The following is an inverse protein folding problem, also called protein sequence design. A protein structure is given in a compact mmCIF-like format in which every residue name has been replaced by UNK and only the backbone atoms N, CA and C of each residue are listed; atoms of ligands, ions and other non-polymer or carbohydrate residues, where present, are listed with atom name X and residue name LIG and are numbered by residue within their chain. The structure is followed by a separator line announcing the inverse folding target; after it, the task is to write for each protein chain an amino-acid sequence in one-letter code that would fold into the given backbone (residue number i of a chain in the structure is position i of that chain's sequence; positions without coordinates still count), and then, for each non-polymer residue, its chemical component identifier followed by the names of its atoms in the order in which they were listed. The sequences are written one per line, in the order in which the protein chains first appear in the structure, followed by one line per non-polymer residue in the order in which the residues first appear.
data_IF_145788851738
#
_entry.id   IF_145788851738
#
_cell.length_a   1.000
_cell.length_b   1.000
_cell.length_c   1.000
_cell.angle_alpha   90.00
_cell.angle_beta   90.00
_cell.angle_gamma   90.00
#
_symmetry.space_group_name_H-M   'P 1'
#
loop_
_entity.id
_entity.type
_entity.pdbx_description
1 polymer ?
#
# COMPACT_ATOMS: atom_id res chain seq x y z
N UNK A 1 7.07 -8.54 5.15
CA UNK A 1 7.95 -7.48 5.73
C UNK A 1 7.09 -6.09 5.24
N UNK A 2 6.72 -5.27 6.24
CA UNK A 2 6.58 -3.98 5.84
C UNK A 2 7.56 -2.89 6.17
N UNK A 3 7.28 -1.44 6.08
CA UNK A 3 8.72 -1.03 6.71
C UNK A 3 8.81 -1.05 8.21
N UNK A 4 7.31 -0.88 8.99
CA UNK A 4 6.95 -0.60 9.77
C UNK A 4 7.57 -1.40 11.03
N UNK A 5 7.89 -3.03 9.88
CA UNK A 5 8.62 -4.23 10.67
C UNK A 5 9.89 -4.11 10.93
N UNK A 6 10.49 -3.03 10.30
CA UNK A 6 11.68 -2.89 10.44
C UNK A 6 12.48 -1.92 11.30
N UNK A 7 13.91 -2.23 11.99
CA UNK A 7 13.83 -2.35 13.17
C UNK A 7 14.10 -0.20 13.19
N UNK A 8 14.50 0.20 12.48
CA UNK A 8 14.57 1.08 12.27
C UNK A 8 13.01 2.00 12.44
N UNK A 9 12.14 2.09 11.63
CA UNK A 9 11.15 1.78 11.50
C UNK A 9 9.96 1.95 12.91
N UNK A 10 10.05 0.86 13.32
CA UNK A 10 9.91 0.40 14.46
C UNK A 10 9.62 0.67 15.90
N UNK A 11 11.12 1.37 15.98
CA UNK A 11 11.00 2.27 16.95
C UNK A 11 10.43 3.51 17.17
N UNK A 12 9.92 3.86 15.81
CA UNK A 12 9.63 5.62 15.79
C UNK A 12 8.29 5.60 14.96
N UNK A 13 7.42 4.43 14.87
CA UNK A 13 6.21 4.07 13.97
C UNK A 13 5.41 4.64 15.40
N UNK A 14 4.51 5.82 14.58
CA UNK A 14 3.36 6.40 15.41
C UNK A 14 3.78 7.79 16.34
N UNK A 15 5.15 7.65 16.12
CA UNK A 15 5.63 9.07 17.07
C UNK A 15 5.79 10.46 15.86
N UNK A 16 5.51 11.53 16.55
CA UNK A 16 6.26 12.68 16.09
C UNK A 16 6.94 13.67 16.71
N UNK A 17 8.19 13.93 16.22
CA UNK A 17 9.14 14.82 16.76
C UNK A 17 9.79 15.64 16.17
N UNK A 18 10.57 16.33 16.95
CA UNK A 18 11.09 17.47 16.13
C UNK A 18 12.19 18.34 16.47
N UNK A 19 13.45 18.66 16.80
CA UNK A 19 14.14 19.73 17.46
C UNK A 19 13.23 20.82 17.50
N UNK A 20 13.92 21.67 18.28
CA UNK A 20 13.30 23.12 18.97
C UNK A 20 13.66 24.24 18.34
N UNK A 21 13.82 25.26 17.72
CA UNK A 21 13.42 26.72 17.22
C UNK A 21 14.49 27.14 18.15
N UNK A 22 15.74 27.63 17.75
CA UNK A 22 16.58 28.52 18.34
C UNK A 22 17.30 27.78 20.08
N UNK A 23 16.75 26.44 20.16
CA UNK A 23 17.58 25.63 21.28
C UNK A 23 18.48 25.08 20.56
N UNK A 24 19.35 25.16 21.13
CA UNK A 24 20.93 23.62 21.01
C UNK A 24 21.08 22.85 21.27
N UNK A 25 20.03 22.04 22.27
CA UNK A 25 20.03 21.24 22.77
C UNK A 25 18.55 20.53 23.07
N UNK A 26 17.57 21.09 22.48
CA UNK A 26 16.04 20.07 22.47
C UNK A 26 15.29 19.34 21.58
N UNK A 27 14.77 18.33 22.17
CA UNK A 27 13.25 18.39 21.61
C UNK A 27 11.83 19.06 21.75
N UNK A 28 11.61 19.71 21.31
CA UNK A 28 10.26 20.16 21.20
C UNK A 28 9.38 19.05 21.45
N UNK A 29 8.57 19.32 22.95
CA UNK A 29 7.11 18.75 23.19
C UNK A 29 6.13 19.08 22.94
N UNK A 30 6.00 20.56 22.52
CA UNK A 30 4.67 21.35 22.85
C UNK A 30 4.10 20.84 21.32
N UNK A 31 4.95 21.38 20.28
CA UNK A 31 4.59 21.17 18.79
C UNK A 31 5.71 21.03 18.17
N UNK A 32 5.21 20.13 16.69
CA UNK A 32 6.30 20.19 15.82
C UNK A 32 5.77 20.06 14.47
N UNK A 33 6.53 21.31 13.60
CA UNK A 33 5.94 21.53 12.23
C UNK A 33 5.73 20.20 11.30
N UNK A 34 4.75 20.84 10.49
CA UNK A 34 4.46 19.42 9.18
C UNK A 34 4.96 20.21 8.26
N UNK A 35 5.96 21.11 8.00
CA UNK A 35 6.55 21.52 7.25
C UNK A 35 7.83 22.23 7.62
N UNK A 36 8.92 21.79 6.91
CA UNK A 36 9.99 22.62 6.60
C UNK A 36 10.10 23.24 5.58
N UNK A 37 11.40 24.44 5.80
CA UNK A 37 12.11 25.20 4.52
C UNK A 37 11.64 24.56 3.04
N UNK A 38 10.95 25.36 2.52
CA UNK A 38 10.70 24.65 1.20
C UNK A 38 9.70 24.32 0.70
N UNK A 39 8.72 23.97 1.77
CA UNK A 39 7.25 23.24 1.85
C UNK A 39 8.21 21.25 1.69
N UNK A 40 9.24 21.24 2.30
CA UNK A 40 9.38 19.51 2.42
C UNK A 40 8.59 19.13 3.41
N UNK A 41 8.01 18.16 3.07
CA UNK A 41 7.09 17.76 4.40
C UNK A 41 7.85 17.44 5.63
N UNK A 42 7.97 17.84 6.98
CA UNK A 42 8.93 17.06 8.29
C UNK A 42 9.20 15.64 7.92
N UNK A 43 8.20 14.85 7.72
CA UNK A 43 8.43 13.38 7.78
C UNK A 43 8.78 12.80 6.90
N UNK A 44 9.16 13.51 5.55
CA UNK A 44 9.84 13.45 4.70
C UNK A 44 11.64 12.65 4.59
N UNK A 45 11.87 13.57 5.99
CA UNK A 45 13.26 13.44 6.30
C UNK A 45 13.37 12.64 6.70
N UNK A 46 12.92 11.55 7.76
CA UNK A 46 13.12 10.77 7.81
C UNK A 46 12.37 9.44 6.83
N UNK A 47 11.06 9.26 7.03
CA UNK A 47 10.72 8.51 6.00
C UNK A 47 10.65 8.61 4.82
N UNK A 48 11.00 9.66 3.83
CA UNK A 48 11.53 9.09 2.60
C UNK A 48 12.85 8.30 2.77
N UNK A 49 13.66 8.68 3.65
CA UNK A 49 15.10 8.12 3.54
C UNK A 49 14.90 6.82 3.89
N UNK A 50 13.96 6.48 5.04
CA UNK A 50 13.66 5.15 5.24
C UNK A 50 13.21 3.99 4.12
N UNK A 51 11.99 4.58 3.68
CA UNK A 51 10.88 3.91 2.24
C UNK A 51 11.92 3.73 1.25
N UNK A 52 12.84 4.63 0.64
CA UNK A 52 13.95 4.32 -0.22
C UNK A 52 14.95 3.13 0.24
N UNK A 53 15.66 3.36 1.24
CA UNK A 53 16.55 2.10 2.32
C UNK A 53 16.03 0.79 2.13
N UNK A 54 14.16 1.04 2.34
CA UNK A 54 14.07 -0.28 2.14
C UNK A 54 13.22 -0.93 1.03
N UNK A 55 13.15 -0.12 -0.09
CA UNK A 55 12.87 -0.14 -1.42
C UNK A 55 14.48 -1.25 -1.47
N UNK A 56 15.06 -0.48 -1.68
CA UNK A 56 16.63 -0.69 -2.35
C UNK A 56 16.97 -2.23 -1.98
N UNK A 57 16.50 -2.90 -1.01
CA UNK A 57 16.80 -3.95 -0.05
C UNK A 57 15.53 -5.04 -0.64
N UNK A 58 14.82 -4.72 -1.16
CA UNK A 58 13.66 -5.51 -1.62
C UNK A 58 14.23 -6.46 -3.11
N UNK A 59 13.91 -7.67 -2.89
CA UNK A 59 14.44 -8.56 -3.56
C UNK A 59 13.27 -9.55 -4.10
N UNK A 60 12.64 -10.29 -5.50
CA UNK A 60 11.89 -11.33 -5.79
C UNK A 60 10.79 -10.53 -6.05
N UNK A 61 9.46 -11.34 -5.34
CA UNK A 61 8.46 -10.75 -6.12
C UNK A 61 7.75 -9.40 -4.70
N UNK A 62 7.61 -8.86 -4.75
CA UNK A 62 6.95 -7.90 -3.99
C UNK A 62 5.41 -7.23 -3.65
N UNK A 63 4.92 -6.72 -2.70
CA UNK A 63 3.42 -6.79 -2.90
C UNK A 63 2.80 -5.02 -2.54
N UNK A 64 2.16 -4.72 -3.37
CA UNK A 64 1.70 -3.10 -2.70
C UNK A 64 -0.15 -3.82 -2.25
N UNK A 65 -0.04 -2.82 -0.92
CA UNK A 65 -1.57 -3.14 -0.60
C UNK A 65 -2.02 -1.53 -0.77
N UNK A 66 -3.40 -1.76 -1.89
CA UNK A 66 -3.88 -0.03 -1.82
C UNK A 66 -5.56 -0.40 -1.69
N UNK A 67 -6.12 0.94 -1.10
CA UNK A 67 -7.32 1.06 -0.91
C UNK A 67 -8.77 1.35 -2.12
N UNK A 68 -9.01 0.19 -2.68
CA UNK A 68 -10.02 0.78 -3.68
C UNK A 68 -11.34 1.76 -3.13
N UNK A 69 -11.44 1.72 -2.14
CA UNK A 69 -12.66 2.26 -1.17
C UNK A 69 -12.59 3.90 -0.67
N UNK A 70 -11.71 4.77 -1.49
CA UNK A 70 -11.26 5.83 -0.68
C UNK A 70 -12.25 6.87 -0.56
N UNK A 71 -12.67 7.82 0.44
CA UNK A 71 -13.55 8.44 1.18
C UNK A 71 -13.04 10.19 0.65
N UNK A 72 -11.86 10.06 0.59
CA UNK A 72 -11.22 11.28 0.33
C UNK A 72 -11.58 11.82 -0.80
N UNK A 73 -12.20 11.33 -2.15
CA UNK A 73 -11.65 12.07 -3.26
C UNK A 73 -10.67 11.50 -4.34
N UNK A 74 -9.94 10.59 -3.41
CA UNK A 74 -8.50 10.69 -4.45
C UNK A 74 -8.76 8.73 -4.98
N UNK A 75 -8.10 9.02 -5.92
CA UNK A 75 -7.91 7.52 -6.38
C UNK A 75 -6.63 6.51 -5.35
N UNK A 76 -6.89 5.19 -6.00
CA UNK A 76 -6.25 4.41 -5.12
C UNK A 76 -4.46 4.64 -5.09
N UNK A 77 -3.82 4.68 -6.38
CA UNK A 77 -2.82 5.08 -6.38
C UNK A 77 -2.53 6.86 -6.75
N UNK A 78 -1.26 7.41 -6.02
CA UNK A 78 -1.03 8.65 -6.17
C UNK A 78 0.06 8.37 -6.33
N UNK A 79 0.71 9.64 -7.58
CA UNK A 79 2.11 9.90 -7.69
C UNK A 79 2.84 10.84 -7.02
N UNK A 80 2.51 11.41 -5.66
CA UNK A 80 2.50 11.89 -4.82
C UNK A 80 3.00 11.20 -3.13
N UNK A 81 2.32 9.99 -3.49
CA UNK A 81 2.73 8.80 -2.74
C UNK A 81 4.03 8.72 -1.94
N UNK A 82 4.09 8.31 -0.94
CA UNK A 82 5.75 7.83 -0.56
C UNK A 82 6.36 6.48 -0.95
N UNK A 83 5.23 5.59 -1.54
CA UNK A 83 5.72 4.59 -3.14
C UNK A 83 5.60 4.96 -3.79
N UNK A 84 5.13 5.99 -4.53
CA UNK A 84 5.67 6.24 -5.87
C UNK A 84 6.78 7.33 -6.12
N UNK A 85 6.75 8.23 -4.64
CA UNK A 85 8.55 9.32 -4.34
C UNK A 85 9.50 8.16 -4.85
N UNK A 86 9.61 7.12 -3.09
CA UNK A 86 10.83 6.94 -2.81
C UNK A 86 10.84 5.58 -2.70
N UNK A 87 9.72 4.75 -3.00
CA UNK A 87 9.80 3.22 -3.06
C UNK A 87 9.84 2.68 -4.48
N UNK A 88 9.01 2.96 -5.61
CA UNK A 88 9.07 2.30 -6.79
C UNK A 88 10.32 3.04 -7.36
N UNK A 89 10.90 3.77 -7.53
CA UNK A 89 12.06 4.58 -8.11
C UNK A 89 13.55 3.61 -7.57
N UNK A 90 13.69 2.81 -6.47
CA UNK A 90 14.37 2.70 -5.99
C UNK A 90 14.20 1.04 -5.88
N UNK A 91 13.12 0.69 -5.72
CA UNK A 91 13.43 -0.80 -6.45
C UNK A 91 14.56 -1.59 -7.19
N UNK A 92 15.26 -2.63 -6.40
CA UNK A 92 16.40 -3.00 -7.48
C UNK A 92 15.98 -3.75 -8.87
N UNK A 93 16.02 -3.31 -9.99
CA UNK A 93 15.93 -3.60 -11.31
C UNK A 93 16.88 -4.50 -11.76
N UNK A 94 17.69 -4.98 -11.74
CA UNK A 94 18.94 -5.38 -12.23
C UNK A 94 19.47 -6.10 -11.29
N UNK A 95 20.70 -6.97 -12.02
CA UNK A 95 21.71 -8.09 -11.20
C UNK A 95 20.68 -9.23 -10.61
N UNK A 96 21.31 -10.08 -10.22
CA UNK A 96 20.52 -11.84 -9.68
C UNK A 96 19.80 -11.09 -8.48
N UNK A 97 19.77 -10.34 -7.60
CA UNK A 97 18.76 -9.81 -6.53
C UNK A 97 18.47 -8.56 -6.76
N UNK A 98 17.08 -9.06 -7.81
CA UNK A 98 16.52 -7.57 -8.37
C UNK A 98 14.65 -8.44 -7.59
N UNK A 99 13.77 -7.40 -7.94
CA UNK A 99 12.74 -7.17 -7.94
C UNK A 99 12.02 -7.55 -9.43
N UNK A 100 11.54 -8.77 -9.05
CA UNK A 100 10.60 -9.39 -10.77
C UNK A 100 9.23 -9.19 -10.88
N UNK A 101 8.74 -8.96 -9.93
CA UNK A 101 6.89 -9.02 -9.85
C UNK A 101 6.79 -7.95 -8.83
N UNK A 102 5.55 -7.00 -9.29
CA UNK A 102 4.65 -6.22 -8.26
C UNK A 102 3.18 -6.92 -8.05
N UNK A 103 3.02 -7.30 -6.69
CA UNK A 103 1.93 -8.03 -6.80
C UNK A 103 0.82 -6.90 -5.90
N UNK A 104 0.11 -6.35 -6.82
CA UNK A 104 -1.24 -4.87 -5.96
C UNK A 104 -2.07 -5.79 -6.13
N UNK A 105 -2.43 -5.68 -4.67
CA UNK A 105 -3.74 -6.21 -3.97
C UNK A 105 -4.75 -5.00 -3.90
N UNK A 106 -5.23 -4.56 -4.37
CA UNK A 106 -6.58 -3.51 -3.92
C UNK A 106 -7.74 -4.41 -2.93
N UNK A 107 -7.53 -3.40 -2.31
CA UNK A 107 -8.92 -4.10 -1.46
C UNK A 107 -9.85 -2.90 -1.32
N UNK A 108 -11.53 -3.46 -1.27
CA UNK A 108 -12.54 -2.48 -1.51
C UNK A 108 -13.52 -2.77 0.16
N UNK A 109 -13.49 -1.78 1.16
CA UNK A 109 -14.07 -1.57 2.02
C UNK A 109 -15.30 -2.39 2.49
N UNK A 110 -15.83 -3.63 3.22
CA UNK A 110 -16.82 -4.05 3.05
C UNK A 110 -17.90 -2.96 3.32
N UNK A 111 -19.19 -2.85 2.57
CA UNK A 111 -20.08 -1.73 2.69
C UNK A 111 -19.96 -0.57 2.15
N UNK A 112 -18.51 -0.32 1.25
CA UNK A 112 -18.03 0.87 1.19
C UNK A 112 -18.16 0.70 -0.63
N UNK A 113 -18.43 2.22 -0.89
CA UNK A 113 -18.29 2.50 -2.26
C UNK A 113 -16.94 2.44 -2.84
N UNK A 114 -17.36 1.23 -3.99
CA UNK A 114 -15.99 1.00 -4.84
C UNK A 114 -15.49 2.45 -5.75
N UNK A 115 -14.28 2.74 -5.47
CA UNK A 115 -14.22 4.07 -6.17
C UNK A 115 -13.07 3.58 -7.52
N UNK A 116 -12.32 1.97 -7.33
CA UNK A 116 -11.84 2.29 -8.79
C UNK A 116 -11.19 0.60 -8.24
N UNK A 117 -11.20 0.41 -9.29
CA UNK A 117 -10.85 -1.75 -9.54
C UNK A 117 -9.55 -1.69 -10.45
N UNK A 118 -8.94 -2.70 -9.75
CA UNK A 118 -7.73 -3.05 -10.61
C UNK A 118 -7.90 -3.35 -12.52
N UNK A 119 -6.84 -2.03 -13.18
CA UNK A 119 -7.05 -1.92 -14.62
C UNK A 119 -7.74 -0.61 -14.70
N UNK A 120 -8.38 0.24 -13.62
CA UNK A 120 -8.85 1.34 -14.36
C UNK A 120 -8.15 2.61 -13.76
N UNK A 121 -8.25 3.89 -14.23
CA UNK A 121 -7.79 4.87 -13.61
C UNK A 121 -6.42 5.29 -13.25
N UNK A 122 -5.87 5.27 -12.19
CA UNK A 122 -4.53 5.36 -11.84
C UNK A 122 -3.95 4.01 -11.70
N UNK A 123 -4.73 2.96 -11.41
CA UNK A 123 -4.25 1.45 -11.54
C UNK A 123 -3.32 1.59 -13.15
N UNK A 124 -4.04 1.52 -14.16
CA UNK A 124 -3.06 1.88 -15.19
C UNK A 124 -1.97 2.68 -15.51
N UNK A 125 -1.86 3.51 -14.98
CA UNK A 125 -1.07 4.12 -14.68
C UNK A 125 0.22 3.55 -13.81
N UNK A 126 0.07 3.35 -12.40
CA UNK A 126 0.71 2.34 -11.84
C UNK A 126 1.15 1.20 -12.72
N UNK A 127 0.82 0.57 -13.72
CA UNK A 127 0.60 -0.62 -14.38
C UNK A 127 2.07 -0.12 -15.56
N UNK A 128 1.63 0.77 -16.31
CA UNK A 128 2.90 1.60 -17.25
C UNK A 128 3.81 1.58 -16.50
N UNK A 129 4.03 2.41 -15.44
CA UNK A 129 5.21 2.89 -14.42
C UNK A 129 6.00 1.72 -14.40
N UNK A 130 5.46 0.70 -13.62
CA UNK A 130 5.88 -0.11 -13.18
C UNK A 130 6.39 -1.35 -14.56
N UNK A 131 6.11 -1.48 -15.35
CA UNK A 131 6.12 -1.88 -16.45
C UNK A 131 7.59 -1.11 -17.00
N UNK A 132 7.58 -0.15 -17.36
CA UNK A 132 8.94 0.89 -17.58
C UNK A 132 9.94 0.81 -16.84
N UNK A 133 9.98 -0.04 -15.49
CA UNK A 133 10.61 -0.66 -14.66
C UNK A 133 11.59 -1.89 -14.86
N UNK A 134 11.04 -2.64 -15.90
CA UNK A 134 11.01 -3.82 -16.33
C UNK A 134 10.57 -5.04 -15.50
N UNK A 135 9.67 -4.26 -14.18
CA UNK A 135 9.16 -5.48 -13.08
C UNK A 135 7.82 -6.37 -14.10
N UNK A 136 7.40 -7.01 -13.37
CA UNK A 136 6.01 -7.66 -13.72
C UNK A 136 4.94 -7.02 -12.51
N UNK A 137 3.71 -6.93 -13.64
CA UNK A 137 3.01 -6.27 -12.86
C UNK A 137 1.45 -7.21 -12.78
N UNK A 138 1.07 -7.47 -11.46
CA UNK A 138 0.16 -8.04 -11.07
C UNK A 138 -1.07 -7.42 -10.11
N UNK A 139 -2.22 -7.20 -10.64
CA UNK A 139 -3.43 -6.76 -9.79
C UNK A 139 -4.30 -7.63 -9.26
N UNK A 140 -4.63 -7.73 -8.38
CA UNK A 140 -5.50 -8.69 -7.78
C UNK A 140 -6.90 -7.77 -6.95
N UNK A 141 -8.23 -7.74 -7.35
CA UNK A 141 -9.18 -7.02 -6.26
C UNK A 141 -9.35 -8.40 -5.58
N UNK A 142 -9.46 -7.76 -4.15
CA UNK A 142 -10.17 -8.65 -2.93
C UNK A 142 -9.43 -9.49 -3.06
N UNK A 143 -8.28 -10.04 -2.97
CA UNK A 143 -7.96 -11.29 -2.07
C UNK A 143 -8.99 -11.98 -1.35
N UNK A 144 -9.59 -13.46 -1.07
CA UNK A 144 -9.71 -13.67 -0.08
C UNK A 144 -9.35 -13.56 1.15
N UNK A 145 -8.00 -14.19 1.33
CA UNK A 145 -7.46 -13.93 2.76
C UNK A 145 -7.41 -12.78 3.31
N UNK A 146 -7.75 -11.85 2.60
CA UNK A 146 -7.54 -10.11 3.01
C UNK A 146 -9.00 -9.81 2.99
N UNK A 147 -9.81 -10.13 2.20
CA UNK A 147 -11.00 -9.77 2.84
C UNK A 147 -12.20 -10.44 3.90
N UNK A 148 -11.51 -12.11 4.38
CA UNK A 148 -11.54 -12.40 5.58
C UNK A 148 -11.05 -11.47 7.11
N UNK A 149 -9.73 -11.44 6.56
CA UNK A 149 -9.88 -10.42 7.53
C UNK A 149 -10.17 -9.28 7.86
N UNK A 150 -10.53 -8.43 6.77
CA UNK A 150 -11.47 -7.15 7.02
C UNK A 150 -13.40 -7.78 7.86
N UNK A 151 -13.02 -8.42 7.03
CA UNK A 151 -14.49 -9.09 7.56
C UNK A 151 -14.50 -9.30 9.47
N UNK A 152 -13.21 -9.05 10.18
CA UNK A 152 -13.29 -9.72 11.47
C UNK A 152 -14.07 -8.34 11.91
N UNK A 153 -13.84 -7.39 11.42
CA UNK A 153 -13.98 -6.25 12.05
C UNK A 153 -15.73 -5.70 11.64
N UNK A 154 -16.56 -5.83 10.41
CA UNK A 154 -17.37 -5.89 10.04
C UNK A 154 -18.01 -7.15 9.94
N UNK A 155 -18.27 -8.27 10.14
CA UNK A 155 -19.09 -9.16 9.84
C UNK A 155 -20.36 -9.30 9.34
N UNK A 156 -21.39 -8.03 9.57
CA UNK A 156 -22.49 -7.98 9.04
C UNK A 156 -22.44 -7.72 7.30
N UNK A 157 -21.43 -6.60 7.39
CA UNK A 157 -21.48 -6.67 5.47
C UNK A 157 -21.57 -7.59 4.45
N UNK A 158 -22.11 -6.94 3.43
CA UNK A 158 -22.91 -8.34 3.04
C UNK A 158 -21.68 -8.54 2.14
N UNK A 159 -20.45 -8.44 1.46
CA UNK A 159 -19.42 -8.90 1.33
C UNK A 159 -18.92 -10.06 2.02
N UNK A 160 -18.83 -9.87 3.57
CA UNK A 160 -18.49 -10.57 4.47
C UNK A 160 -19.24 -12.14 5.10
N UNK A 161 -20.72 -11.96 4.44
CA UNK A 161 -21.95 -12.66 4.62
C UNK A 161 -21.26 -14.34 4.05
N UNK A 162 -20.41 -15.19 4.89
CA UNK A 162 -19.83 -16.36 4.33
C UNK A 162 -20.92 -17.54 3.82
N UNK A 163 -22.03 -17.51 4.44
CA UNK A 163 -22.89 -18.57 3.66
C UNK A 163 -23.55 -18.11 2.59
N UNK A 164 -23.48 -16.76 1.94
CA UNK A 164 -23.33 -16.66 0.48
C UNK A 164 -22.69 -16.50 -0.43
N UNK A 165 -21.20 -16.61 0.43
CA UNK A 165 -20.07 -16.95 -0.80
C UNK A 165 -19.80 -18.31 -1.11
N UNK A 166 -20.28 -19.23 0.72
CA UNK A 166 -19.62 -20.82 0.19
C UNK A 166 -20.97 -21.30 -0.50
N UNK A 167 -22.82 -20.66 -0.45
CA UNK A 167 -23.44 -21.11 -1.60
C UNK A 167 -23.10 -20.88 -2.93
N UNK A 168 -22.56 -19.47 -3.17
CA UNK A 168 -22.45 -19.01 -4.53
C UNK A 168 -21.02 -19.99 -5.00
N UNK A 169 -19.99 -20.46 -4.44
CA UNK A 169 -19.19 -21.31 -5.26
C UNK A 169 -19.22 -22.72 -5.28
N UNK A 170 -20.73 -23.13 -4.34
CA UNK A 170 -21.05 -24.13 -5.11
C UNK A 170 -21.77 -24.35 -6.21
N UNK A 171 -22.72 -23.15 -5.85
CA UNK A 171 -23.49 -22.61 -6.73
C UNK A 171 -22.84 -22.90 -8.52
N UNK A 172 -22.40 -22.09 -8.35
CA UNK A 172 -21.29 -21.79 -9.64
C UNK A 172 -20.31 -23.04 -10.43
N UNK A 173 -20.05 -24.09 -9.60
CA UNK A 173 -19.48 -25.22 -9.50
C UNK A 173 -19.94 -26.37 -9.87
N UNK A 174 -21.96 -26.70 -9.71
CA UNK A 174 -22.85 -27.05 -10.11
C UNK A 174 -23.53 -26.96 -11.20
N UNK A 175 -23.63 -24.87 -11.64
CA UNK A 175 -24.30 -24.85 -12.87
C UNK A 175 -23.04 -24.57 -14.20
N UNK A 176 -21.88 -24.73 -13.64
CA UNK A 176 -20.52 -24.09 -14.74
C UNK A 176 -19.90 -24.60 -14.76
N UNK A 177 -19.61 -26.06 -13.94
CA UNK A 177 -18.70 -27.13 -14.06
C UNK A 177 -17.00 -26.86 -14.58
N UNK A 178 -16.47 -25.31 -13.80
CA UNK A 178 -15.36 -25.12 -14.44
C UNK A 178 -14.42 -25.56 -13.29
N UNK A 179 -13.82 -26.35 -12.92
CA UNK A 179 -12.58 -26.05 -11.99
C UNK A 179 -11.86 -25.71 -13.33
N UNK A 180 -10.89 -24.55 -12.66
CA UNK A 180 -9.48 -24.05 -13.14
C UNK A 180 -8.87 -23.33 -11.78
#
# INVERSE_FOLDING_TARGET
ITLEDTLAATTVNGLRWCGKDNDTEGFDYISCPYNCKDNIWADDAFWGIASKNFAEKAVGEVYLVLNGSRTDGQLSFRNNSYFAKYELPNLQRTGIFRVTKLNVLLLHSPDQQVVEKCGEKSLIYLETLVQSYQIEYLCKDDPEELILMMCSDNWEARECQLARQVLRKEWDKKLFGKSN
#
